data_IF_629188501391
#
_entry.id   IF_629188501391
#
_cell.length_a   1.000
_cell.length_b   1.000
_cell.length_c   1.000
_cell.angle_alpha   90.00
_cell.angle_beta   90.00
_cell.angle_gamma   90.00
#
_symmetry.space_group_name_H-M   'P 1'
#
loop_
_entity.id
_entity.type
_entity.pdbx_description
1 polymer ?
#
# COMPACT_ATOMS: atom_id res chain seq x y z
N UNK A 1 14.83 -17.32 -16.36
CA UNK A 1 13.80 -18.37 -15.31
C UNK A 1 13.67 -17.18 -13.93
N UNK A 2 12.53 -17.46 -13.43
CA UNK A 2 11.96 -16.69 -12.57
C UNK A 2 12.23 -17.62 -11.29
N UNK A 3 12.86 -16.88 -9.99
CA UNK A 3 12.92 -18.10 -8.92
C UNK A 3 12.09 -17.64 -8.05
N UNK A 4 11.91 -18.16 -6.64
CA UNK A 4 10.88 -18.04 -5.94
C UNK A 4 10.98 -16.36 -4.77
N UNK A 5 11.94 -16.07 -5.02
CA UNK A 5 12.24 -14.56 -4.55
C UNK A 5 11.43 -13.90 -5.51
N UNK A 6 11.48 -13.53 -6.52
CA UNK A 6 11.06 -12.83 -7.43
C UNK A 6 9.23 -12.77 -7.35
N UNK A 7 9.23 -14.25 -7.63
CA UNK A 7 7.88 -14.64 -7.01
C UNK A 7 7.06 -14.40 -6.28
N UNK A 8 7.89 -14.36 -5.02
CA UNK A 8 7.41 -13.67 -3.87
C UNK A 8 7.31 -12.57 -3.80
N UNK A 9 8.17 -11.46 -4.08
CA UNK A 9 7.89 -9.92 -3.95
C UNK A 9 7.14 -9.76 -4.87
N UNK A 10 6.90 -10.05 -6.14
CA UNK A 10 5.47 -9.83 -6.64
C UNK A 10 4.06 -10.22 -6.03
N UNK A 11 4.07 -11.16 -4.80
CA UNK A 11 3.21 -10.98 -4.32
C UNK A 11 2.93 -11.01 -2.63
N UNK A 12 3.77 -9.76 -2.39
CA UNK A 12 3.87 -9.54 -1.16
C UNK A 12 3.17 -7.91 -1.14
N UNK A 13 2.46 -7.83 -0.13
CA UNK A 13 1.78 -6.55 0.18
C UNK A 13 2.62 -5.97 1.26
N UNK A 14 2.60 -4.93 1.62
CA UNK A 14 3.32 -3.90 2.99
C UNK A 14 2.18 -2.92 3.03
N UNK A 15 1.69 -3.76 4.64
CA UNK A 15 1.10 -2.83 5.57
C UNK A 15 1.92 -1.64 6.07
N UNK A 16 1.69 -0.25 6.10
CA UNK A 16 2.61 0.77 6.94
C UNK A 16 1.63 1.49 8.04
N UNK A 17 1.15 0.88 9.23
CA UNK A 17 0.36 1.86 10.12
C UNK A 17 0.91 1.56 11.68
N UNK A 18 0.30 2.52 12.13
CA UNK A 18 1.11 2.78 13.69
C UNK A 18 -0.13 2.33 14.30
N UNK A 19 -1.43 2.55 14.40
CA UNK A 19 -2.25 2.03 15.09
C UNK A 19 -2.88 0.52 15.05
N UNK A 20 -2.33 -0.08 16.43
CA UNK A 20 -2.63 -1.66 15.97
C UNK A 20 -3.74 -2.48 15.38
N UNK A 21 -5.23 -1.86 15.80
CA UNK A 21 -6.56 -2.00 15.48
C UNK A 21 -6.70 -2.09 14.37
N UNK A 22 -6.43 -0.95 13.71
CA UNK A 22 -6.17 -0.57 12.26
C UNK A 22 -5.16 -1.61 11.63
N UNK A 23 -4.36 -1.87 11.78
CA UNK A 23 -3.19 -2.43 11.17
C UNK A 23 -3.82 -3.67 11.11
N UNK A 24 -4.25 -4.41 11.94
CA UNK A 24 -4.72 -5.52 11.98
C UNK A 24 -6.17 -5.67 10.94
N UNK A 25 -7.12 -4.58 10.96
CA UNK A 25 -8.15 -4.82 10.20
C UNK A 25 -7.65 -4.97 8.46
N UNK A 26 -6.44 -3.77 8.43
CA UNK A 26 -6.40 -3.97 7.03
C UNK A 26 -5.80 -5.31 6.66
N UNK A 27 -5.03 -5.72 7.52
CA UNK A 27 -4.43 -7.20 7.25
C UNK A 27 -5.32 -8.22 7.24
N UNK A 28 -6.69 -8.18 7.75
CA UNK A 28 -7.35 -9.19 7.98
C UNK A 28 -8.42 -8.76 6.27
N UNK A 29 -9.21 -7.52 6.18
CA UNK A 29 -9.54 -7.58 4.96
C UNK A 29 -8.29 -7.84 3.64
N UNK A 30 -6.82 -7.94 3.48
CA UNK A 30 -6.21 -8.12 2.39
C UNK A 30 -6.50 -9.90 2.43
N UNK A 31 -6.37 -10.04 3.90
CA UNK A 31 -5.88 -11.80 3.55
C UNK A 31 -6.95 -12.51 3.76
N UNK A 32 -8.34 -11.93 4.01
CA UNK A 32 -9.60 -12.88 3.14
C UNK A 32 -9.45 -12.09 1.61
N UNK A 33 -9.44 -10.76 1.01
CA UNK A 33 -9.97 -10.90 -0.18
C UNK A 33 -8.59 -11.82 -1.21
N UNK A 34 -7.34 -11.18 -0.36
CA UNK A 34 -6.31 -12.03 -1.94
C UNK A 34 -5.55 -13.11 -0.47
N UNK A 35 -6.31 -14.28 -0.53
CA UNK A 35 -5.70 -15.36 0.27
C UNK A 35 -4.13 -15.86 -0.82
N UNK A 36 -4.31 -15.61 -1.52
CA UNK A 36 -2.38 -16.47 -2.04
C UNK A 36 -1.67 -14.80 -1.74
N UNK A 37 -1.55 -13.70 -1.59
CA UNK A 37 -0.75 -12.71 -1.64
C UNK A 37 0.04 -13.38 -0.33
N UNK A 38 1.26 -12.65 0.47
CA UNK A 38 1.94 -12.68 1.14
C UNK A 38 1.79 -11.03 1.89
N UNK A 39 1.25 -11.37 3.33
CA UNK A 39 1.04 -10.15 4.03
C UNK A 39 1.65 -9.85 4.71
N UNK A 40 2.41 -8.55 5.04
CA UNK A 40 3.32 -8.37 6.09
C UNK A 40 2.59 -6.86 6.56
N UNK A 41 2.88 -6.39 7.83
CA UNK A 41 2.64 -5.46 8.38
C UNK A 41 3.84 -4.65 9.48
N UNK A 42 3.93 -3.58 9.67
CA UNK A 42 5.01 -2.81 10.38
C UNK A 42 4.18 -1.77 10.74
N UNK A 43 4.58 -1.24 11.75
CA UNK A 43 3.93 -0.14 12.54
C UNK A 43 4.99 1.55 12.61
N UNK A 44 6.19 1.62 11.69
CA UNK A 44 6.44 2.89 11.51
C UNK A 44 7.74 2.86 9.96
N UNK A 45 8.30 3.93 9.98
CA UNK A 45 8.26 4.49 8.79
C UNK A 45 10.17 3.28 8.86
N UNK A 46 10.67 2.91 9.69
CA UNK A 46 12.24 2.50 10.10
C UNK A 46 11.97 1.36 9.80
N UNK A 47 10.79 0.44 10.21
CA UNK A 47 10.55 -0.68 10.08
C UNK A 47 10.33 -0.98 8.20
N UNK A 48 9.08 0.03 8.07
CA UNK A 48 9.27 0.15 6.29
C UNK A 48 9.83 0.14 5.49
N UNK A 49 11.29 1.28 5.54
CA UNK A 49 12.15 1.16 5.23
C UNK A 49 13.04 -0.39 4.87
N UNK A 50 12.95 -1.07 6.13
CA UNK A 50 13.83 -2.21 5.95
C UNK A 50 13.15 -3.30 5.51
N UNK A 51 11.78 -3.73 5.76
CA UNK A 51 10.91 -4.15 5.46
C UNK A 51 11.19 -4.13 3.45
N UNK A 52 10.87 -3.15 3.00
CA UNK A 52 11.02 -3.01 1.89
C UNK A 52 12.86 -3.07 1.14
N UNK A 53 13.01 -3.27 1.89
CA UNK A 53 14.71 -3.26 1.05
C UNK A 53 14.84 -4.71 0.97
N UNK A 54 14.11 -5.32 2.31
CA UNK A 54 14.69 -7.05 2.09
C UNK A 54 13.88 -7.73 1.19
N UNK A 55 12.58 -7.32 0.98
CA UNK A 55 11.40 -7.94 1.15
C UNK A 55 10.36 -7.32 -0.46
N UNK A 56 11.12 -6.41 -0.86
CA UNK A 56 10.67 -5.54 -2.23
C UNK A 56 9.32 -5.77 -2.20
N UNK A 57 8.03 -5.53 -1.69
CA UNK A 57 7.03 -5.99 -1.85
C UNK A 57 6.38 -5.23 -3.24
N UNK A 58 5.01 -5.80 -3.86
CA UNK A 58 4.48 -5.22 -5.44
C UNK A 58 3.70 -4.27 -4.47
N UNK A 59 3.43 -3.75 -3.56
CA UNK A 59 2.64 -2.50 -3.04
C UNK A 59 3.03 -2.31 -1.53
N UNK A 60 2.43 -1.17 -1.33
CA UNK A 60 2.85 -0.67 0.04
C UNK A 60 1.42 0.55 0.50
N UNK A 61 1.06 -0.61 1.34
CA UNK A 61 -0.33 0.67 2.00
C UNK A 61 0.71 1.64 2.99
N UNK A 62 0.48 3.21 2.93
CA UNK A 62 1.32 3.99 3.47
C UNK A 62 0.63 4.59 4.30
N UNK A 63 0.31 4.84 5.75
CA UNK A 63 -0.04 5.42 6.54
C UNK A 63 0.62 7.26 6.12
N UNK A 64 0.03 8.45 6.13
CA UNK A 64 0.35 9.41 5.94
C UNK A 64 1.15 9.81 7.15
N UNK A 65 0.60 9.59 8.56
CA UNK A 65 1.13 9.99 9.61
C UNK A 65 1.56 8.85 10.65
N UNK A 66 3.00 8.43 10.70
CA UNK A 66 3.66 7.43 11.22
C UNK A 66 4.51 8.31 12.31
N UNK A 67 4.74 7.36 13.15
CA UNK A 67 5.29 8.33 14.96
C UNK A 67 6.55 8.53 14.28
N UNK A 68 7.41 8.48 13.40
CA UNK A 68 8.77 8.80 12.84
C UNK A 68 9.05 9.36 11.59
N UNK A 69 7.82 9.92 10.89
CA UNK A 69 8.10 9.72 9.21
C UNK A 69 6.85 10.35 8.63
N UNK A 70 6.96 11.33 7.37
CA UNK A 70 5.37 11.63 7.11
C UNK A 70 5.70 10.66 6.12
N UNK A 71 4.56 9.44 5.66
CA UNK A 71 4.15 8.86 4.92
C UNK A 71 4.21 8.91 3.37
N UNK A 72 4.07 10.40 3.13
CA UNK A 72 4.16 10.75 1.44
C UNK A 72 5.57 11.05 1.67
N UNK A 73 6.50 11.59 2.41
CA UNK A 73 7.64 11.92 2.26
C UNK A 73 8.96 10.59 1.64
N UNK A 74 8.20 9.37 2.92
CA UNK A 74 8.69 8.15 2.64
C UNK A 74 7.96 7.66 1.72
N UNK A 75 6.94 7.78 0.66
CA UNK A 75 6.26 7.57 -0.05
C UNK A 75 7.43 7.48 -1.25
N UNK A 76 7.99 8.87 -1.34
CA UNK A 76 8.99 9.50 -2.39
C UNK A 76 10.17 8.97 -2.38
N UNK A 77 11.14 8.72 -1.18
CA UNK A 77 12.05 8.22 -1.37
C UNK A 77 11.89 6.97 -1.20
N UNK A 78 11.20 5.81 -1.25
CA UNK A 78 11.02 4.91 -1.28
C UNK A 78 10.48 4.17 -2.99
N UNK A 79 9.70 5.30 -3.71
CA UNK A 79 9.81 5.74 -5.20
C UNK A 79 11.05 5.71 -5.55
N UNK A 80 11.72 6.49 -5.56
CA UNK A 80 13.09 6.79 -6.01
C UNK A 80 13.94 5.17 -6.26
N UNK A 81 14.05 4.67 -4.79
CA UNK A 81 15.10 3.73 -4.82
C UNK A 81 14.05 2.54 -5.30
N UNK A 82 13.19 2.36 -5.67
CA UNK A 82 12.17 1.25 -5.80
C UNK A 82 10.89 1.61 -6.74
N UNK A 83 11.47 2.14 -8.38
CA UNK A 83 10.23 2.55 -9.13
C UNK A 83 9.03 1.38 -9.36
N UNK A 84 9.41 0.46 -9.43
CA UNK A 84 8.32 -0.85 -9.71
C UNK A 84 7.38 -0.54 -8.34
N UNK A 85 7.62 -0.54 -7.31
CA UNK A 85 6.82 -0.52 -6.39
C UNK A 85 5.54 0.32 -6.33
N UNK A 86 4.68 -0.21 -6.06
CA UNK A 86 3.60 0.71 -6.21
C UNK A 86 3.37 1.07 -4.51
N UNK A 87 2.43 1.96 -3.86
CA UNK A 87 2.37 2.65 -2.98
C UNK A 87 1.13 3.40 -2.93
N UNK A 88 -0.12 3.44 -2.11
CA UNK A 88 -1.13 3.90 -2.10
C UNK A 88 -1.09 4.24 -0.51
N UNK A 89 -1.48 5.53 -0.42
CA UNK A 89 -0.98 6.30 0.53
C UNK A 89 -2.78 6.27 1.53
N UNK A 90 -2.22 5.96 2.61
CA UNK A 90 -3.65 6.24 3.25
C UNK A 90 -3.75 7.39 4.22
N UNK A 91 -5.08 8.02 4.56
CA UNK A 91 -4.95 9.20 5.40
C UNK A 91 -6.21 9.14 6.14
N UNK A 92 -6.52 10.07 7.32
CA UNK A 92 -8.01 10.61 7.80
C UNK A 92 -8.31 11.61 6.84
N UNK A 93 -7.28 12.73 6.74
CA UNK A 93 -7.33 13.66 5.87
C UNK A 93 -7.91 13.42 4.60
N UNK A 94 -9.23 14.48 3.82
CA UNK A 94 -9.45 14.32 2.84
C UNK A 94 -8.91 15.60 2.44
N UNK A 95 -9.01 15.84 1.11
CA UNK A 95 -8.72 17.18 0.43
C UNK A 95 -7.80 17.03 -0.99
N UNK A 96 -8.10 18.08 -1.43
CA UNK A 96 -6.95 18.15 -3.13
C UNK A 96 -5.96 18.41 -3.00
N UNK A 97 -5.06 18.76 -1.94
CA UNK A 97 -3.55 18.82 -1.60
C UNK A 97 -3.32 17.73 -0.96
N UNK A 98 -3.68 16.89 -0.06
CA UNK A 98 -3.31 15.69 0.08
C UNK A 98 -3.00 14.59 -0.93
N UNK A 99 -3.63 14.84 -2.26
CA UNK A 99 -3.58 14.10 -2.68
C UNK A 99 -3.11 14.65 -3.70
N UNK A 100 -3.21 15.55 -4.39
CA UNK A 100 -1.85 16.04 -5.48
C UNK A 100 -0.74 15.85 -4.52
N UNK A 101 -0.14 15.63 -3.60
CA UNK A 101 1.13 15.81 -2.73
C UNK A 101 1.36 14.39 -2.62
N UNK A 102 0.56 13.43 -2.51
CA UNK A 102 0.65 11.99 -2.42
C UNK A 102 1.03 11.67 -3.84
N UNK A 103 0.34 11.98 -4.94
CA UNK A 103 0.19 11.84 -6.27
C UNK A 103 1.98 12.52 -6.72
N UNK A 104 2.25 13.08 -6.85
CA UNK A 104 3.83 14.41 -7.22
C UNK A 104 4.83 13.17 -6.15
N UNK A 105 4.45 12.48 -4.92
CA UNK A 105 5.66 11.66 -4.50
C UNK A 105 5.47 10.44 -5.19
N UNK A 106 4.60 9.66 -5.82
CA UNK A 106 4.72 8.89 -6.61
C UNK A 106 3.65 7.66 -6.44
N UNK A 107 2.93 8.15 -5.72
CA UNK A 107 2.07 7.16 -5.28
C UNK A 107 0.90 6.76 -6.21
N UNK A 108 0.29 5.70 -6.27
CA UNK A 108 -0.39 4.92 -7.44
C UNK A 108 -2.15 6.01 -6.89
N UNK A 109 -2.42 6.05 -5.53
CA UNK A 109 -3.39 6.58 -5.19
C UNK A 109 -3.30 7.01 -4.06
N UNK A 110 -4.77 8.08 -3.79
CA UNK A 110 -4.55 7.91 -2.26
C UNK A 110 -6.03 7.44 -1.84
N UNK A 111 -6.21 7.00 -0.45
CA UNK A 111 -7.08 6.04 0.14
C UNK A 111 -7.53 6.88 1.51
N UNK A 112 -8.75 7.80 1.17
CA UNK A 112 -9.38 8.36 2.61
C UNK A 112 -9.85 7.10 3.63
N UNK A 113 -9.31 7.39 4.82
CA UNK A 113 -9.88 6.04 5.68
C UNK A 113 -11.01 5.86 6.17
N UNK A 114 -11.62 6.87 5.84
CA UNK A 114 -13.17 6.91 6.19
C UNK A 114 -14.15 6.16 4.90
N UNK A 115 -13.17 6.10 3.99
CA UNK A 115 -13.38 5.05 2.88
C UNK A 115 -13.24 3.60 2.70
N UNK A 116 -12.60 3.68 3.59
CA UNK A 116 -11.78 1.98 3.60
C UNK A 116 -12.44 0.86 3.22
N UNK A 117 -14.06 0.54 4.05
CA UNK A 117 -14.57 -0.46 3.43
C UNK A 117 -14.66 -0.36 1.87
N UNK A 118 -15.20 0.62 1.69
CA UNK A 118 -15.63 0.71 0.51
C UNK A 118 -14.32 0.85 -1.16
N UNK A 119 -13.38 1.59 -0.27
CA UNK A 119 -12.08 1.48 -1.41
C UNK A 119 -11.32 0.80 -1.28
N UNK A 120 -10.88 0.23 -0.29
CA UNK A 120 -9.69 -0.49 -0.23
C UNK A 120 -9.31 -1.61 -1.30
N UNK A 121 -10.25 -2.47 -0.97
CA UNK A 121 -10.11 -3.58 -2.04
C UNK A 121 -10.05 -3.65 -3.19
N UNK A 122 -11.17 -2.64 -3.61
CA UNK A 122 -10.97 -2.19 -5.70
C UNK A 122 -9.57 -1.59 -5.76
N UNK A 123 -9.00 -0.51 -4.71
CA UNK A 123 -8.00 0.21 -5.37
C UNK A 123 -6.59 -1.36 -5.05
N UNK A 124 -6.85 -2.03 -4.11
CA UNK A 124 -5.66 -3.17 -3.82
C UNK A 124 -5.73 -4.09 -4.81
N UNK A 125 -6.82 -4.09 -5.54
CA UNK A 125 -7.08 -5.21 -6.66
C UNK A 125 -6.43 -4.51 -8.14
N UNK A 126 -6.72 -3.41 -8.40
CA UNK A 126 -6.59 -2.70 -9.82
C UNK A 126 -4.64 -2.38 -9.52
N UNK A 127 -3.94 -1.75 -8.28
CA UNK A 127 -3.05 -1.89 -8.00
C UNK A 127 -1.54 -2.84 -7.91
N UNK A 128 -2.62 -4.62 -8.12
CA UNK A 128 -2.03 -5.78 -8.13
C UNK A 128 -2.08 -6.38 -9.26
N UNK A 129 -2.95 -5.58 -10.41
CA UNK A 129 -3.13 -6.13 -11.61
C UNK A 129 -4.42 -7.27 -11.90
N UNK A 130 -5.24 -7.70 -11.15
CA UNK A 130 -5.94 -8.94 -10.31
C UNK A 130 -6.85 -8.55 -10.77
N UNK A 131 -7.38 -7.19 -11.22
CA UNK A 131 -9.18 -6.88 -11.69
C UNK A 131 -8.88 -6.04 -11.87
N UNK A 132 -9.41 -5.73 -13.64
CA UNK A 132 -9.68 -4.63 -14.14
C UNK A 132 -11.14 -3.64 -14.09
N UNK A 133 -10.43 -2.42 -13.84
CA UNK A 133 -11.57 -1.21 -13.34
C UNK A 133 -12.75 -1.67 -14.14
N UNK A 134 -12.71 -2.29 -15.62
CA UNK A 134 -13.95 -2.09 -16.23
C UNK A 134 -14.72 -3.58 -15.89
N UNK A 135 -14.29 -4.29 -15.30
CA UNK A 135 -14.89 -5.72 -14.77
C UNK A 135 -16.00 -4.72 -13.95
N UNK A 136 -15.19 -4.19 -12.69
CA UNK A 136 -16.34 -3.33 -11.71
C UNK A 136 -17.38 -2.46 -12.46
N UNK A 137 -16.66 -1.81 -13.34
CA UNK A 137 -18.23 -1.00 -14.00
C UNK A 137 -19.24 -1.83 -14.47
N UNK A 138 -18.98 -2.97 -15.45
CA UNK A 138 -19.83 -3.52 -16.35
C UNK A 138 -20.75 -3.93 -15.79
N UNK A 139 -20.37 -4.60 -14.25
CA UNK A 139 -21.53 -5.98 -13.52
C UNK A 139 -22.75 -5.31 -13.14
#
# INVERSE_FOLDING_TARGET
MTNETDNRCRKTVLIVEDQALMRQTLRDFLQDAFPERIILDVADGASARETCKTHRPALVLMDKCLPDADGIELTAQLKQLYPGMQVIVMSCRSGEIYVQRALAAGARTYLVKDNLTTDLIPMVAVALGIAPATDMGTS
#
